data_IF_384302583952
#
_entry.id   IF_384302583952
#
_cell.length_a   1.000
_cell.length_b   1.000
_cell.length_c   1.000
_cell.angle_alpha   90.00
_cell.angle_beta   90.00
_cell.angle_gamma   90.00
#
_symmetry.space_group_name_H-M   'P 1'
#
loop_
_entity.id
_entity.type
_entity.pdbx_description
1 polymer ?
#
# COMPACT_ATOMS: atom_id res chain seq x y z
N UNK A 1 -32.42 -65.82 -18.77
CA UNK A 1 -32.68 -63.90 -18.60
C UNK A 1 -31.64 -63.72 -18.16
N UNK A 2 -30.68 -62.54 -18.31
CA UNK A 2 -29.99 -61.20 -17.73
C UNK A 2 -28.44 -61.67 -16.96
N UNK A 3 -27.00 -61.26 -17.62
CA UNK A 3 -26.25 -61.12 -17.05
C UNK A 3 -26.70 -59.52 -16.81
N UNK A 4 -25.96 -59.28 -16.24
CA UNK A 4 -24.96 -58.37 -15.55
C UNK A 4 -24.18 -57.82 -14.62
N UNK A 5 -22.80 -58.42 -14.05
CA UNK A 5 -21.38 -56.77 -14.65
C UNK A 5 -21.56 -56.53 -13.12
N UNK A 6 -20.38 -56.55 -12.33
CA UNK A 6 -19.93 -55.17 -11.16
C UNK A 6 -19.95 -54.18 -12.16
N UNK A 7 -20.32 -52.47 -11.34
CA UNK A 7 -19.49 -51.41 -11.96
C UNK A 7 -19.10 -51.12 -10.93
N UNK A 8 -17.55 -51.18 -11.02
CA UNK A 8 -16.59 -50.73 -10.29
C UNK A 8 -16.25 -49.28 -10.69
N UNK A 9 -16.68 -48.27 -9.92
CA UNK A 9 -17.29 -46.88 -10.12
C UNK A 9 -15.59 -46.20 -9.50
N UNK A 10 -14.25 -46.09 -10.64
CA UNK A 10 -13.36 -45.14 -10.55
C UNK A 10 -13.97 -43.59 -10.73
N UNK A 11 -14.07 -43.13 -9.41
CA UNK A 11 -14.00 -41.80 -9.75
C UNK A 11 -12.49 -40.58 -10.37
N UNK A 12 -12.80 -40.63 -11.33
CA UNK A 12 -11.64 -39.40 -12.02
C UNK A 12 -11.49 -38.50 -11.21
N UNK A 13 -10.57 -38.13 -9.77
CA UNK A 13 -10.58 -36.94 -9.08
C UNK A 13 -9.73 -35.92 -10.89
N UNK A 14 -10.62 -35.23 -11.11
CA UNK A 14 -10.10 -34.27 -12.12
C UNK A 14 -9.96 -32.89 -11.04
N UNK A 15 -8.59 -33.00 -10.79
CA UNK A 15 -8.35 -31.72 -9.63
C UNK A 15 -6.77 -31.23 -10.76
N UNK A 16 -7.53 -30.22 -11.53
CA UNK A 16 -7.76 -29.43 -12.66
C UNK A 16 -7.06 -28.03 -12.13
N UNK A 17 -6.03 -28.06 -11.92
CA UNK A 17 -5.26 -26.67 -11.25
C UNK A 17 -5.27 -25.61 -11.19
N UNK A 18 -5.77 -24.77 -9.68
CA UNK A 18 -5.96 -23.09 -10.09
C UNK A 18 -4.70 -22.49 -10.30
N UNK A 19 -3.27 -22.92 -9.74
CA UNK A 19 -2.65 -21.88 -9.72
C UNK A 19 -2.03 -20.95 -11.27
N UNK A 20 -2.61 -21.35 -11.87
CA UNK A 20 -2.40 -19.70 -13.03
C UNK A 20 -3.40 -18.48 -12.92
N UNK A 21 -4.34 -18.77 -12.43
CA UNK A 21 -5.28 -17.75 -12.48
C UNK A 21 -5.10 -17.11 -11.35
N UNK A 22 -4.51 -17.17 -10.32
CA UNK A 22 -4.07 -16.60 -8.72
C UNK A 22 -3.10 -15.26 -9.52
N UNK A 23 -2.21 -15.81 -10.30
CA UNK A 23 -1.14 -14.66 -10.64
C UNK A 23 -1.17 -13.88 -11.32
N UNK A 24 -2.31 -13.92 -12.33
CA UNK A 24 -2.72 -12.97 -13.29
C UNK A 24 -3.52 -12.15 -12.44
N UNK A 25 -4.42 -12.26 -11.90
CA UNK A 25 -5.30 -11.64 -11.20
C UNK A 25 -4.05 -10.28 -9.81
N UNK A 26 -3.18 -11.17 -9.47
CA UNK A 26 -2.33 -10.33 -8.34
C UNK A 26 -1.53 -9.15 -9.10
N UNK A 27 -0.88 -9.48 -10.58
CA UNK A 27 -0.06 -8.54 -11.25
C UNK A 27 -1.09 -7.75 -11.82
N UNK A 28 -2.21 -7.93 -12.48
CA UNK A 28 -3.33 -7.20 -12.98
C UNK A 28 -3.67 -6.52 -11.64
N UNK A 29 -3.86 -6.82 -10.75
CA UNK A 29 -3.95 -5.80 -9.57
C UNK A 29 -3.26 -4.72 -8.94
N UNK A 30 -2.10 -5.15 -8.42
CA UNK A 30 -0.47 -4.41 -8.55
C UNK A 30 -0.96 -3.42 -9.45
N UNK A 31 -0.77 -3.73 -11.30
CA UNK A 31 -0.33 -2.59 -12.38
C UNK A 31 -1.66 -1.70 -12.24
N UNK A 32 -2.80 -2.09 -11.87
CA UNK A 32 -4.05 -0.96 -11.70
C UNK A 32 -3.75 -0.17 -10.51
N UNK A 33 -3.57 -0.56 -9.22
CA UNK A 33 -3.16 0.16 -7.99
C UNK A 33 -1.81 1.51 -7.81
N UNK A 34 -0.36 0.51 -8.58
CA UNK A 34 0.62 1.12 -9.09
C UNK A 34 0.71 2.59 -9.22
N UNK A 35 -0.30 3.66 -9.79
CA UNK A 35 -0.32 4.78 -10.05
C UNK A 35 -1.06 5.96 -9.15
N UNK A 36 -2.18 4.97 -8.13
CA UNK A 36 -2.46 5.57 -7.30
C UNK A 36 -1.50 5.68 -6.19
N UNK A 37 -0.58 4.60 -6.16
CA UNK A 37 0.11 3.98 -4.71
C UNK A 37 1.17 5.14 -5.10
N UNK A 38 2.04 5.26 -6.42
CA UNK A 38 2.89 6.40 -6.40
C UNK A 38 2.60 7.87 -6.27
N UNK A 39 1.47 7.90 -6.40
CA UNK A 39 1.20 9.20 -6.37
C UNK A 39 0.44 9.67 -5.04
N UNK A 40 -0.04 8.79 -3.75
CA UNK A 40 0.09 8.96 -2.52
C UNK A 40 1.65 8.82 -2.07
N UNK A 41 2.52 7.52 -2.60
CA UNK A 41 4.02 8.68 -2.37
C UNK A 41 4.77 9.45 -2.21
N UNK A 42 4.55 9.96 -3.33
CA UNK A 42 4.60 11.56 -3.79
C UNK A 42 3.97 12.67 -2.93
N UNK A 43 2.91 12.59 -2.75
CA UNK A 43 2.10 13.90 -2.21
C UNK A 43 2.22 13.62 -0.16
N UNK A 44 2.35 11.91 0.49
CA UNK A 44 3.20 11.54 1.60
C UNK A 44 3.88 12.55 1.88
N UNK A 45 4.96 12.39 0.87
CA UNK A 45 6.51 12.93 0.95
C UNK A 45 6.53 14.25 1.86
N UNK A 46 5.40 15.16 0.34
CA UNK A 46 5.75 16.44 0.12
C UNK A 46 4.76 16.99 1.82
N UNK A 47 3.70 16.32 1.69
CA UNK A 47 3.40 16.63 3.22
C UNK A 47 3.95 16.35 4.45
N UNK A 48 4.81 15.15 4.34
CA UNK A 48 5.81 15.35 5.46
C UNK A 48 7.22 16.23 5.48
N UNK A 49 7.43 16.59 4.35
CA UNK A 49 8.51 17.46 4.43
C UNK A 49 8.19 18.95 4.50
N UNK A 50 6.79 19.66 4.00
CA UNK A 50 6.82 20.55 4.02
C UNK A 50 5.68 21.32 5.58
N UNK A 51 6.12 20.06 6.56
CA UNK A 51 5.44 20.82 8.05
C UNK A 51 5.93 21.58 8.64
N UNK A 52 7.15 22.03 8.19
CA UNK A 52 8.08 23.26 8.97
C UNK A 52 7.42 24.83 8.13
N UNK A 53 6.96 24.28 7.50
CA UNK A 53 6.50 25.55 6.32
C UNK A 53 5.04 25.64 7.21
N UNK A 54 4.32 24.74 7.16
CA UNK A 54 2.60 24.50 7.15
C UNK A 54 3.19 25.45 8.96
N UNK A 55 3.61 24.57 9.94
CA UNK A 55 3.94 25.27 10.96
C UNK A 55 4.18 26.62 10.81
N UNK A 56 5.57 27.37 10.00
CA UNK A 56 5.30 28.70 10.32
C UNK A 56 4.56 29.19 9.82
N UNK A 57 3.47 29.05 9.34
CA UNK A 57 2.72 29.52 8.37
C UNK A 57 1.08 29.86 9.30
N UNK A 58 1.15 28.64 10.26
CA UNK A 58 0.32 29.13 11.37
C UNK A 58 0.22 29.75 12.17
N UNK A 59 1.89 29.71 12.87
CA UNK A 59 2.06 30.41 13.91
C UNK A 59 2.46 31.65 13.68
N UNK A 60 3.40 32.27 12.16
CA UNK A 60 3.81 33.36 12.20
C UNK A 60 3.42 34.23 11.10
N UNK A 61 2.38 33.71 10.20
CA UNK A 61 1.62 34.42 8.86
C UNK A 61 0.76 34.74 9.08
N UNK A 62 -0.32 35.88 9.19
CA UNK A 62 -1.40 36.35 8.88
C UNK A 62 -2.01 35.63 7.56
N UNK A 63 -1.53 35.08 6.67
CA UNK A 63 -1.83 34.46 5.26
C UNK A 63 -1.22 32.65 5.75
N UNK A 64 -2.45 31.76 6.02
CA UNK A 64 -2.13 30.33 6.26
C UNK A 64 -2.35 29.48 5.62
N UNK A 65 -2.44 30.16 4.22
CA UNK A 65 -2.93 29.21 2.83
C UNK A 65 -2.19 28.35 2.55
N UNK A 66 -0.89 28.05 3.07
CA UNK A 66 -0.23 26.71 3.31
C UNK A 66 -0.30 25.85 4.28
N UNK A 67 -0.22 26.30 5.80
CA UNK A 67 -1.49 24.87 6.66
C UNK A 67 -2.60 24.74 5.98
N UNK A 68 -3.16 25.96 5.33
CA UNK A 68 -4.62 25.38 4.99
C UNK A 68 -4.70 24.42 3.88
N UNK A 69 -3.67 24.48 2.68
CA UNK A 69 -3.23 23.15 1.95
C UNK A 69 -3.00 21.64 2.55
N UNK A 70 -1.81 21.81 3.16
CA UNK A 70 -1.43 20.53 3.55
C UNK A 70 -2.44 20.07 4.59
N UNK A 71 -3.57 20.82 5.54
CA UNK A 71 -4.59 20.16 6.35
C UNK A 71 -5.27 19.35 5.36
N UNK A 72 -5.80 20.07 4.55
CA UNK A 72 -6.94 19.53 3.07
C UNK A 72 -5.74 18.48 2.64
N UNK A 73 -5.17 18.20 1.95
CA UNK A 73 -3.79 17.63 1.71
C UNK A 73 -3.74 15.94 2.57
N UNK A 74 -3.90 16.54 3.99
CA UNK A 74 -3.73 15.07 4.96
C UNK A 74 -5.06 14.54 4.97
N UNK A 75 -6.17 15.46 4.68
CA UNK A 75 -7.83 14.63 4.54
C UNK A 75 -7.80 13.84 3.19
N UNK A 76 -7.41 14.48 2.42
CA UNK A 76 -7.35 13.72 1.05
C UNK A 76 -6.08 12.36 0.68
N UNK A 77 -5.28 12.23 1.45
CA UNK A 77 -4.54 11.30 1.50
C UNK A 77 -5.20 9.93 1.85
N UNK A 78 -5.80 10.42 3.59
CA UNK A 78 -6.35 9.76 3.62
C UNK A 78 -8.36 9.04 3.49
N UNK A 79 -8.11 9.67 2.28
CA UNK A 79 -9.24 8.92 1.51
C UNK A 79 -8.73 8.13 0.61
N UNK A 80 -7.30 9.06 -0.27
CA UNK A 80 -7.07 8.44 -0.86
C UNK A 80 -6.34 6.82 -1.07
N UNK A 81 -5.71 6.68 0.15
CA UNK A 81 -5.39 5.70 0.79
C UNK A 81 -6.07 4.51 0.85
N UNK A 82 -7.47 4.81 1.43
CA UNK A 82 -8.57 3.87 0.90
C UNK A 82 -8.82 2.65 -0.36
N UNK A 83 -8.37 3.73 -1.28
CA UNK A 83 -8.51 2.89 -3.11
C UNK A 83 -7.36 2.30 -2.67
N UNK A 84 -6.42 1.56 -1.74
CA UNK A 84 -5.56 0.59 -2.38
C UNK A 84 -5.69 -0.53 -1.40
N UNK A 85 -6.92 -0.54 -0.98
CA UNK A 85 -7.53 -1.67 -0.35
C UNK A 85 -7.54 -1.66 0.91
N UNK A 86 -7.49 -2.88 1.80
CA UNK A 86 -6.55 -3.37 2.79
C UNK A 86 -5.51 -3.50 3.36
N UNK A 87 -5.22 -2.89 4.73
CA UNK A 87 -3.47 -2.79 4.40
C UNK A 87 -2.61 -4.19 4.77
N UNK A 88 -3.60 -5.20 4.93
CA UNK A 88 -3.01 -6.36 5.40
C UNK A 88 -2.82 -7.34 4.23
N UNK A 89 -3.34 -6.76 3.23
CA UNK A 89 -4.11 -7.37 1.66
C UNK A 89 -3.44 -7.13 0.49
N UNK A 90 -3.20 -5.92 0.64
CA UNK A 90 -2.81 -4.54 -0.26
C UNK A 90 -1.46 -5.10 -0.70
N UNK A 91 -1.38 -5.18 -2.15
CA UNK A 91 0.36 -4.86 -2.54
C UNK A 91 0.83 -3.81 -2.51
N UNK A 92 0.18 -2.45 -1.93
CA UNK A 92 0.67 -1.71 -1.97
C UNK A 92 0.50 -1.25 -0.11
N UNK A 93 0.81 -2.33 1.02
CA UNK A 93 0.60 -1.92 2.05
C UNK A 93 1.41 -0.74 2.68
N UNK A 94 2.54 -0.76 2.66
CA UNK A 94 3.54 0.21 2.46
C UNK A 94 3.27 1.56 2.32
N UNK A 95 2.89 2.03 1.71
CA UNK A 95 2.52 3.19 0.98
C UNK A 95 1.36 3.55 1.87
N UNK A 96 0.47 2.78 1.95
CA UNK A 96 -1.22 2.93 2.97
C UNK A 96 -0.37 3.35 4.32
N UNK A 97 0.72 2.88 4.46
CA UNK A 97 1.86 2.95 6.04
C UNK A 97 2.27 4.51 5.84
N UNK A 98 2.81 4.37 4.89
CA UNK A 98 3.28 6.39 4.25
C UNK A 98 2.45 7.12 4.44
N UNK A 99 1.17 7.10 3.99
CA UNK A 99 0.44 8.06 4.26
C UNK A 99 -0.19 8.00 5.32
N UNK A 100 -0.27 7.20 6.49
CA UNK A 100 -0.74 7.32 7.69
C UNK A 100 0.98 7.91 8.56
N UNK A 101 2.13 7.50 8.42
CA UNK A 101 2.78 8.23 9.22
C UNK A 101 2.95 9.38 8.73
N UNK A 102 2.80 10.28 7.42
CA UNK A 102 3.68 11.49 7.09
C UNK A 102 2.27 12.12 8.13
N UNK A 103 0.92 11.82 8.00
CA UNK A 103 -0.49 12.45 8.14
C UNK A 103 0.08 12.91 9.98
N UNK A 104 0.53 11.55 10.27
CA UNK A 104 0.92 12.05 12.10
C UNK A 104 2.11 12.46 12.10
N UNK A 105 3.18 12.77 11.51
CA UNK A 105 4.70 13.26 11.64
C UNK A 105 3.91 14.78 11.46
N UNK A 106 3.40 15.43 10.25
CA UNK A 106 2.81 16.65 9.92
C UNK A 106 1.53 17.29 11.24
N UNK A 107 1.19 16.16 11.72
CA UNK A 107 0.06 16.27 12.93
C UNK A 107 0.54 16.61 14.20
N UNK A 108 2.05 15.72 14.56
CA UNK A 108 2.84 16.74 15.62
C UNK A 108 3.41 17.96 15.73
N UNK A 109 3.75 18.17 14.13
CA UNK A 109 4.56 19.16 13.72
C UNK A 109 3.96 20.45 14.12
N UNK A 110 2.89 20.11 13.79
CA UNK A 110 1.81 21.77 14.08
C UNK A 110 1.41 22.14 14.89
N UNK A 111 1.22 21.19 16.26
CA UNK A 111 0.88 21.91 17.60
C UNK A 111 2.00 22.21 18.38
N UNK A 112 3.07 21.51 17.84
CA UNK A 112 4.24 21.33 19.04
C UNK A 112 5.29 22.08 18.34
N UNK A 113 5.68 22.40 16.93
CA UNK A 113 6.66 22.87 16.19
C UNK A 113 7.37 21.86 16.63
N UNK A 114 7.70 20.74 16.88
CA UNK A 114 8.51 19.54 17.16
C UNK A 114 7.95 18.45 16.70
N UNK A 115 9.18 17.41 16.44
CA UNK A 115 8.48 16.18 15.66
C UNK A 115 9.45 14.94 16.44
N UNK A 116 8.36 14.15 17.15
CA UNK A 116 9.31 13.27 18.23
C UNK A 116 10.68 12.34 17.14
N UNK A 117 11.33 11.80 17.76
CA UNK A 117 13.09 10.87 16.85
C UNK A 117 11.72 9.62 16.81
N UNK A 118 11.21 9.46 17.24
CA UNK A 118 10.15 7.90 16.71
C UNK A 118 9.28 8.22 15.43
N UNK A 119 8.18 8.98 16.06
CA UNK A 119 7.72 9.73 14.87
C UNK A 119 8.88 9.60 13.63
N UNK A 120 9.58 10.55 13.20
CA UNK A 120 10.21 10.75 12.15
C UNK A 120 11.02 9.52 11.66
N UNK A 121 11.53 8.43 12.48
CA UNK A 121 12.07 7.13 11.79
C UNK A 121 10.98 6.27 11.71
N UNK A 122 10.13 6.57 11.88
CA UNK A 122 8.54 5.67 11.40
C UNK A 122 8.13 5.68 9.97
N UNK A 123 8.35 7.50 9.98
CA UNK A 123 8.47 8.12 8.74
C UNK A 123 9.14 7.51 7.22
N UNK A 124 10.69 7.58 8.09
CA UNK A 124 11.80 7.05 7.19
C UNK A 124 11.72 5.96 6.16
N UNK A 125 11.22 4.92 7.71
CA UNK A 125 10.93 4.09 7.34
C UNK A 125 9.82 3.35 6.09
N UNK A 126 8.39 3.90 6.76
CA UNK A 126 7.53 3.86 5.88
C UNK A 126 7.63 4.20 4.18
N UNK A 127 8.68 5.77 4.55
CA UNK A 127 9.21 6.19 2.79
C UNK A 127 10.08 4.98 2.26
N UNK A 128 11.04 4.48 2.67
CA UNK A 128 11.99 3.35 2.27
C UNK A 128 10.80 2.05 1.66
N UNK A 129 10.03 1.55 2.56
CA UNK A 129 9.47 0.51 2.58
C UNK A 129 8.51 0.49 1.41
N UNK A 130 8.00 2.10 1.11
CA UNK A 130 7.01 2.22 -0.03
C UNK A 130 7.26 2.24 -1.80
N UNK A 131 8.85 2.75 -1.26
CA UNK A 131 9.40 3.04 -2.33
C UNK A 131 9.94 1.79 -3.37
N UNK A 132 10.43 0.98 -1.83
CA UNK A 132 10.59 -0.48 -2.23
C UNK A 132 9.73 -1.21 -3.17
N UNK A 133 8.29 -0.90 -2.95
CA UNK A 133 7.17 -2.09 -3.23
C UNK A 133 6.84 -1.38 -4.72
N UNK A 134 6.96 0.27 -4.73
CA UNK A 134 6.85 0.46 -6.04
C UNK A 134 7.96 0.29 -7.16
N UNK A 135 9.16 -0.09 -6.63
CA UNK A 135 10.35 -0.50 -7.64
C UNK A 135 10.04 -2.11 -7.99
N UNK A 136 9.71 -2.47 -6.38
CA UNK A 136 10.06 -4.32 -6.71
C UNK A 136 8.35 -4.70 -6.87
N UNK A 137 7.77 -5.15 -8.09
CA UNK A 137 6.09 -6.38 -8.12
C UNK A 137 6.07 -7.51 -6.98
N UNK A 138 5.68 -7.88 -6.80
CA UNK A 138 5.22 -9.15 -5.87
C UNK A 138 5.88 -10.01 -7.13
N UNK A 139 6.61 -10.79 -6.21
CA UNK A 139 7.78 -12.15 -6.50
C UNK A 139 6.47 -13.00 -7.30
N UNK A 140 6.95 -13.64 -8.23
CA UNK A 140 5.87 -14.29 -9.58
C UNK A 140 6.43 -15.55 -8.73
N UNK A 141 5.57 -16.08 -8.20
CA UNK A 141 5.99 -17.83 -7.20
C UNK A 141 5.86 -18.81 -8.23
N UNK A 142 5.46 -18.46 -9.42
CA UNK A 142 5.57 -19.37 -10.26
C UNK A 142 6.97 -20.47 -10.48
N UNK A 143 7.78 -20.20 -9.87
CA UNK A 143 8.94 -20.53 -10.24
C UNK A 143 9.65 -21.53 -8.81
N UNK A 144 8.97 -21.22 -8.02
CA UNK A 144 9.42 -22.15 -6.55
C UNK A 144 8.74 -23.63 -6.66
N UNK A 145 8.24 -24.15 -8.40
CA UNK A 145 8.38 -25.46 -8.46
C UNK A 145 8.51 -25.46 -8.99
N UNK A 146 9.99 -25.57 -9.33
CA UNK A 146 11.19 -26.30 -10.11
C UNK A 146 12.14 -26.96 -9.52
N UNK A 147 11.73 -26.50 -7.83
CA UNK A 147 12.92 -27.61 -7.61
C UNK A 147 12.62 -28.47 -6.54
N UNK A 148 12.07 -29.37 -7.15
CA UNK A 148 11.87 -31.02 -6.37
C UNK A 148 13.07 -32.07 -7.13
N UNK A 149 13.38 -32.81 -6.64
CA UNK A 149 14.03 -33.86 -7.26
C UNK A 149 16.13 -33.23 -7.70
#
# INVERSE_FOLDING_TARGET
MMKKYLASIMFPLLISSPLAIADTKQDEQYNNLKPIASDIFKRSVALAEGADDSYQSLKYTDDKTVWRKARDERRALSVDEKKLGDGLSSPFRYCIHLSAQSRLLWGQAIPEGKIDVSTFKSYLTAKKDCEDQLNNPPEDKSNLRAVEL
#
